data_IF_753951946149
#
_entry.id   IF_753951946149
#
_cell.length_a   1.000
_cell.length_b   1.000
_cell.length_c   1.000
_cell.angle_alpha   90.00
_cell.angle_beta   90.00
_cell.angle_gamma   90.00
#
_symmetry.space_group_name_H-M   'P 1'
#
loop_
_entity.id
_entity.type
_entity.pdbx_description
1 polymer ?
#
# COMPACT_ATOMS: atom_id res chain seq x y z
N UNK A 1 13.28 -29.02 7.59
CA UNK A 1 12.35 -28.12 7.62
C UNK A 1 12.17 -27.93 8.87
N UNK A 2 11.98 -26.77 9.39
CA UNK A 2 11.94 -26.63 11.03
C UNK A 2 10.51 -25.89 10.76
N UNK A 3 8.84 -26.49 11.05
CA UNK A 3 8.07 -25.92 11.48
C UNK A 3 8.22 -24.77 13.01
N UNK A 4 7.15 -23.70 13.20
CA UNK A 4 7.73 -23.08 13.76
C UNK A 4 7.09 -24.16 15.37
N UNK A 5 7.56 -23.68 16.60
CA UNK A 5 7.39 -24.50 17.56
C UNK A 5 5.69 -23.88 17.63
N UNK A 6 4.99 -25.19 18.68
CA UNK A 6 3.59 -24.97 18.64
C UNK A 6 3.03 -23.53 19.13
N UNK A 7 3.98 -23.33 20.37
CA UNK A 7 3.61 -22.18 21.32
C UNK A 7 3.65 -20.72 20.34
N UNK A 8 5.17 -20.50 19.56
CA UNK A 8 5.31 -19.44 19.08
C UNK A 8 3.77 -19.00 17.65
N UNK A 9 4.07 -20.44 17.25
CA UNK A 9 2.76 -20.33 16.14
C UNK A 9 1.42 -19.80 16.86
N UNK A 10 1.10 -20.33 17.82
CA UNK A 10 -0.19 -20.10 18.45
C UNK A 10 -0.10 -18.33 18.21
N UNK A 11 0.97 -18.31 19.68
CA UNK A 11 0.89 -16.38 19.16
C UNK A 11 1.22 -15.48 18.70
N UNK A 12 1.73 -16.09 17.35
CA UNK A 12 1.88 -15.47 15.68
C UNK A 12 0.25 -15.21 15.30
N UNK A 13 -0.26 -16.79 15.53
CA UNK A 13 -2.14 -16.77 14.84
C UNK A 13 -2.41 -15.59 15.87
N UNK A 14 -2.44 -15.54 17.28
CA UNK A 14 -3.36 -14.41 18.02
C UNK A 14 -2.88 -12.82 17.37
N UNK A 15 -1.82 -12.96 17.01
CA UNK A 15 -1.39 -11.40 16.52
C UNK A 15 -2.26 -11.34 15.03
N UNK A 16 -2.35 -12.07 14.08
CA UNK A 16 -3.19 -11.72 12.92
C UNK A 16 -4.46 -11.97 13.36
N UNK A 17 -4.84 -12.73 14.39
CA UNK A 17 -6.41 -12.65 14.68
C UNK A 17 -6.83 -11.09 15.08
N UNK A 18 -6.20 -10.37 16.54
CA UNK A 18 -6.30 -9.34 16.49
C UNK A 18 -5.67 -8.12 15.85
N UNK A 19 -4.86 -8.42 15.20
CA UNK A 19 -4.62 -7.33 13.73
C UNK A 19 -5.63 -6.98 12.24
N UNK A 20 -6.74 -8.15 12.99
CA UNK A 20 -8.40 -7.80 12.07
C UNK A 20 -8.53 -6.73 12.14
N UNK A 21 -8.89 -6.70 13.35
CA UNK A 21 -9.98 -5.57 14.40
C UNK A 21 -9.02 -4.08 14.28
N UNK A 22 -7.95 -3.92 13.55
CA UNK A 22 -7.33 -2.78 14.16
C UNK A 22 -7.90 -1.45 12.67
N UNK A 23 -7.92 -0.54 12.87
CA UNK A 23 -8.13 0.76 12.47
C UNK A 23 -7.07 1.87 12.15
N UNK A 24 -6.24 1.96 11.49
CA UNK A 24 -5.66 3.30 11.92
C UNK A 24 -5.91 4.61 11.34
N UNK A 25 -7.38 4.81 11.06
CA UNK A 25 -7.79 6.02 11.43
C UNK A 25 -8.28 6.48 12.97
N UNK A 26 -8.45 5.34 13.79
CA UNK A 26 -9.16 5.01 15.18
C UNK A 26 -8.23 4.64 16.17
N UNK A 27 -7.09 3.88 15.80
CA UNK A 27 -6.20 3.25 16.85
C UNK A 27 -4.79 4.07 16.80
N UNK A 28 -4.72 4.99 17.48
CA UNK A 28 -3.75 5.75 17.43
C UNK A 28 -2.81 6.40 16.54
N UNK A 29 -3.15 6.30 15.28
CA UNK A 29 -2.36 6.68 14.48
C UNK A 29 -3.36 8.15 13.54
N UNK A 30 -4.28 8.83 14.17
CA UNK A 30 -5.00 9.70 14.05
C UNK A 30 -4.40 10.70 13.06
N UNK A 31 -3.46 11.08 14.10
CA UNK A 31 -2.75 12.43 13.58
C UNK A 31 -2.03 12.33 12.34
N UNK A 32 -1.68 11.07 11.82
CA UNK A 32 -1.09 11.12 10.56
C UNK A 32 -2.13 10.62 9.20
N UNK A 33 -3.29 10.56 9.69
CA UNK A 33 -4.46 10.37 8.58
C UNK A 33 -4.74 12.04 7.98
N UNK A 34 -4.12 13.28 8.52
CA UNK A 34 -4.59 14.33 7.81
C UNK A 34 -3.10 15.04 7.80
N UNK A 35 -2.94 15.74 6.10
CA UNK A 35 -1.62 16.30 5.78
C UNK A 35 -1.91 17.42 5.33
N UNK A 36 -1.48 18.39 5.16
CA UNK A 36 -1.14 19.65 4.19
C UNK A 36 -0.61 19.80 3.14
N UNK A 37 -0.86 19.31 2.07
CA UNK A 37 0.15 19.35 0.80
C UNK A 37 -0.66 20.72 -0.08
N UNK A 38 0.38 21.02 -1.51
CA UNK A 38 0.69 21.75 -2.15
C UNK A 38 0.30 20.78 -2.85
N UNK A 39 -1.02 21.02 -4.08
CA UNK A 39 -1.00 20.14 -5.04
C UNK A 39 -1.82 21.13 -5.89
N UNK A 40 -0.91 21.34 -7.22
CA UNK A 40 -1.03 22.00 -7.78
C UNK A 40 -2.53 22.06 -8.80
N UNK A 41 -3.61 22.82 -8.38
CA UNK A 41 -4.65 22.44 -9.74
C UNK A 41 -4.78 21.81 -10.96
N UNK A 42 -5.23 20.92 -11.38
CA UNK A 42 -5.09 20.49 -12.70
C UNK A 42 -6.79 21.25 -13.62
N UNK A 43 -6.10 22.57 -14.02
CA UNK A 43 -6.46 23.19 -15.35
C UNK A 43 -5.65 24.51 -15.29
N UNK A 44 -4.74 24.13 -16.48
CA UNK A 44 -3.48 25.49 -17.25
C UNK A 44 -4.19 25.55 -18.28
N UNK A 45 -5.68 26.61 -18.68
CA UNK A 45 -5.69 27.61 -19.55
C UNK A 45 -4.94 28.37 -19.67
N UNK A 46 -3.70 28.29 -20.76
CA UNK A 46 -2.47 29.17 -20.91
C UNK A 46 -2.82 30.40 -21.33
N UNK A 47 -4.18 31.11 -20.80
CA UNK A 47 -4.36 32.32 -21.29
C UNK A 47 -4.84 33.77 -20.03
N UNK A 48 -4.33 33.40 -19.11
CA UNK A 48 -4.49 34.80 -17.89
C UNK A 48 -3.38 34.39 -17.15
N UNK A 49 -2.50 35.58 -16.91
CA UNK A 49 -1.56 35.67 -16.02
C UNK A 49 -2.60 36.49 -14.78
N UNK A 50 -2.76 35.66 -14.21
CA UNK A 50 -3.14 36.28 -12.41
C UNK A 50 -2.83 35.54 -11.56
N UNK A 51 -2.38 35.74 -10.61
CA UNK A 51 -1.98 35.38 -9.09
C UNK A 51 -1.74 33.94 -8.62
N UNK A 52 -0.60 33.61 -8.86
CA UNK A 52 -0.36 32.14 -8.61
C UNK A 52 -0.87 32.12 -7.11
N UNK A 53 -1.86 31.70 -6.13
CA UNK A 53 -2.59 31.35 -4.82
C UNK A 53 -2.39 29.91 -5.05
N UNK A 54 -0.73 29.55 -5.22
CA UNK A 54 -1.02 27.96 -4.37
C UNK A 54 -1.58 28.06 -3.18
N UNK A 55 -2.83 27.57 -3.51
CA UNK A 55 -3.49 26.75 -2.29
C UNK A 55 -3.53 25.37 -1.43
N UNK A 56 -2.59 25.69 -0.29
CA UNK A 56 -2.76 24.44 0.39
C UNK A 56 -3.93 23.58 0.21
N UNK A 57 -4.21 22.35 -0.48
CA UNK A 57 -4.94 21.50 -0.04
C UNK A 57 -4.73 20.66 1.41
N UNK A 58 -5.51 20.48 2.05
CA UNK A 58 -6.02 19.71 3.17
C UNK A 58 -6.06 18.26 2.53
N UNK A 59 -5.32 16.92 2.95
CA UNK A 59 -5.72 15.81 2.85
C UNK A 59 -6.26 15.03 3.59
N UNK A 60 -7.18 14.41 3.60
CA UNK A 60 -7.44 13.53 4.20
C UNK A 60 -7.51 12.29 3.86
N UNK A 61 -6.70 11.11 4.93
CA UNK A 61 -6.67 9.64 4.53
C UNK A 61 -8.28 8.52 5.28
N UNK A 62 -8.57 8.35 4.32
CA UNK A 62 -9.89 7.23 5.35
C UNK A 62 -9.45 5.94 5.34
N UNK A 63 -9.66 5.15 6.28
CA UNK A 63 -9.27 3.62 6.37
C UNK A 63 -10.67 2.91 6.11
N UNK A 64 -11.01 2.01 5.03
CA UNK A 64 -12.03 0.78 4.45
C UNK A 64 -11.13 -0.60 5.13
N UNK A 65 -12.02 -1.25 5.73
CA UNK A 65 -11.89 -2.91 5.28
C UNK A 65 -12.96 -3.02 3.79
N UNK A 66 -12.47 -4.10 3.09
CA UNK A 66 -12.93 -4.43 1.86
C UNK A 66 -14.42 -4.61 2.08
N UNK A 67 -14.81 -5.54 2.74
CA UNK A 67 -16.66 -6.08 3.20
C UNK A 67 -16.89 -4.52 3.43
N UNK A 68 -16.92 -3.25 4.40
CA UNK A 68 -17.35 -2.14 4.26
C UNK A 68 -16.77 -1.13 2.96
N UNK A 69 -16.36 -1.30 2.45
CA UNK A 69 -15.53 -0.42 1.59
C UNK A 69 -16.88 -0.73 0.17
N UNK A 70 -17.06 0.93 -0.15
CA UNK A 70 -18.19 1.20 -1.33
C UNK A 70 -17.69 1.12 -2.49
N UNK A 71 -18.96 0.41 -3.41
CA UNK A 71 -18.09 0.33 -4.89
C UNK A 71 -17.65 0.86 -5.29
N UNK A 72 -18.00 2.48 -4.75
CA UNK A 72 -17.53 3.86 -5.60
C UNK A 72 -16.02 3.68 -5.41
N UNK A 73 -15.68 3.83 -4.07
CA UNK A 73 -14.24 3.56 -3.51
C UNK A 73 -13.68 2.81 -4.27
N UNK A 74 -13.91 1.54 -4.72
CA UNK A 74 -13.03 0.30 -4.79
C UNK A 74 -12.96 0.28 -6.18
N UNK A 75 -14.08 0.61 -7.41
CA UNK A 75 -13.98 1.13 -8.12
C UNK A 75 -12.88 2.30 -8.90
N UNK A 76 -12.52 3.45 -8.02
CA UNK A 76 -12.00 4.29 -7.74
C UNK A 76 -10.02 4.12 -7.58
N UNK A 77 -9.95 3.05 -6.74
CA UNK A 77 -8.75 1.73 -6.48
C UNK A 77 -8.17 1.71 -7.89
N UNK A 78 -9.51 0.53 -8.07
CA UNK A 78 -8.66 -0.23 -9.66
C UNK A 78 -9.04 0.71 -10.79
N UNK A 79 -9.29 1.93 -11.12
CA UNK A 79 -9.03 3.02 -11.84
C UNK A 79 -7.67 3.48 -11.80
N UNK A 80 -7.27 3.72 -10.68
CA UNK A 80 -5.97 4.67 -10.57
C UNK A 80 -4.59 2.92 -10.43
N UNK A 81 -5.23 1.96 -10.34
CA UNK A 81 -4.51 0.52 -10.32
C UNK A 81 -4.18 0.32 -11.94
N UNK A 82 -5.17 0.20 -12.17
CA UNK A 82 -5.30 -0.16 -14.08
C UNK A 82 -4.07 1.16 -14.98
N UNK A 83 -4.69 2.19 -14.53
CA UNK A 83 -4.21 3.51 -15.54
C UNK A 83 -2.44 3.52 -14.94
N UNK A 84 -2.22 2.91 -14.04
CA UNK A 84 -0.42 3.02 -13.54
C UNK A 84 0.17 1.68 -13.53
N UNK A 85 -0.52 0.63 -13.98
CA UNK A 85 0.04 -0.92 -13.33
C UNK A 85 -0.17 -2.03 -15.11
N UNK A 86 -1.71 -1.42 -15.28
CA UNK A 86 -2.06 -2.68 -16.57
C UNK A 86 -0.91 -2.85 -17.66
N UNK A 87 -0.68 -1.58 -18.37
CA UNK A 87 0.90 -2.53 -19.06
C UNK A 87 2.16 -2.89 -18.24
N UNK A 88 2.34 -2.79 -17.45
CA UNK A 88 3.35 -3.64 -16.78
C UNK A 88 3.22 -4.80 -16.01
N UNK A 89 1.86 -5.28 -16.00
CA UNK A 89 1.14 -6.44 -15.93
C UNK A 89 1.13 -6.98 -17.05
N UNK A 90 0.77 -6.47 -18.34
CA UNK A 90 0.57 -7.10 -19.42
C UNK A 90 2.19 -7.20 -20.10
N UNK A 91 3.01 -6.76 -19.78
CA UNK A 91 4.48 -6.62 -20.30
C UNK A 91 5.39 -7.94 -19.67
N UNK A 92 4.67 -8.09 -17.97
CA UNK A 92 5.32 -9.20 -17.46
C UNK A 92 4.59 -10.67 -17.66
N UNK A 93 5.56 -11.83 -16.73
CA UNK A 93 5.18 -13.14 -16.82
C UNK A 93 4.04 -13.39 -16.36
N UNK A 94 3.49 -12.67 -15.29
CA UNK A 94 1.90 -12.82 -14.61
C UNK A 94 1.01 -12.20 -15.68
N UNK A 95 0.99 -11.75 -16.44
CA UNK A 95 -0.21 -10.95 -17.38
C UNK A 95 -0.76 -10.27 -16.87
N UNK A 96 -2.05 -9.61 -17.34
CA UNK A 96 -3.41 -9.24 -16.81
C UNK A 96 -4.84 -9.68 -16.79
N UNK A 97 -4.96 -10.06 -15.25
CA UNK A 97 -6.71 -10.77 -15.59
C UNK A 97 -7.84 -9.40 -14.26
N UNK A 98 -8.19 -9.33 -15.12
CA UNK A 98 -9.03 -8.60 -14.96
C UNK A 98 -10.12 -8.90 -13.20
N UNK A 99 -10.79 -10.14 -14.03
CA UNK A 99 -11.49 -11.02 -12.62
C UNK A 99 -10.34 -11.43 -11.89
N UNK A 100 -9.70 -11.83 -11.56
CA UNK A 100 -8.57 -11.79 -10.51
C UNK A 100 -8.26 -11.10 -9.47
N UNK A 101 -7.54 -9.79 -10.35
CA UNK A 101 -7.44 -8.51 -10.01
C UNK A 101 -8.44 -8.11 -8.92
N UNK A 102 -10.13 -8.13 -9.58
CA UNK A 102 -11.12 -7.54 -8.85
C UNK A 102 -11.14 -8.82 -7.66
N UNK A 103 -11.14 -10.05 -7.57
CA UNK A 103 -11.27 -10.56 -6.82
C UNK A 103 -10.41 -10.38 -5.44
N UNK A 104 -9.21 -10.25 -5.82
CA UNK A 104 -7.69 -9.89 -4.80
C UNK A 104 -8.64 -8.19 -4.21
N UNK A 105 -9.11 -7.68 -4.52
CA UNK A 105 -9.46 -6.49 -4.15
C UNK A 105 -10.34 -6.41 -3.58
N UNK A 106 -11.55 -7.33 -3.77
CA UNK A 106 -12.54 -8.10 -2.64
C UNK A 106 -12.68 -8.72 -1.71
N UNK A 107 -11.46 -9.29 -1.78
CA UNK A 107 -10.79 -10.14 -0.61
C UNK A 107 -11.39 -10.04 0.85
N UNK A 108 -11.52 -10.75 1.62
CA UNK A 108 -12.02 -10.39 3.12
C UNK A 108 -10.89 -9.84 3.91
N UNK A 109 -9.64 -10.28 3.75
CA UNK A 109 -8.51 -9.69 4.24
C UNK A 109 -8.01 -8.56 4.37
N UNK A 110 -8.70 -7.61 2.98
CA UNK A 110 -8.14 -6.45 2.36
C UNK A 110 -8.41 -5.46 3.46
N UNK A 111 -8.06 -4.52 3.15
CA UNK A 111 -7.63 -3.25 3.69
C UNK A 111 -6.98 -2.12 2.91
N UNK A 112 -7.69 -1.20 3.13
CA UNK A 112 -7.33 -0.11 1.91
C UNK A 112 -7.33 1.20 2.98
N UNK A 113 -6.29 2.27 2.68
CA UNK A 113 -6.28 3.68 2.72
C UNK A 113 -6.44 4.21 1.42
N UNK A 114 -7.45 5.19 1.80
CA UNK A 114 -7.63 5.88 0.52
C UNK A 114 -7.18 7.46 0.78
N UNK A 115 -7.38 8.48 -0.13
CA UNK A 115 -6.84 9.54 0.05
C UNK A 115 -7.30 10.12 -0.76
N UNK A 116 -8.22 11.65 -0.23
CA UNK A 116 -9.26 12.13 -0.61
C UNK A 116 -8.39 14.13 -0.14
N UNK A 117 -9.00 14.71 -1.20
CA UNK A 117 -9.03 16.24 -0.61
C UNK A 117 -10.67 16.30 0.24
N UNK A 118 -9.96 17.01 1.70
CA UNK A 118 -10.62 17.06 2.79
C UNK A 118 -12.00 18.47 1.98
N UNK A 119 -13.12 18.33 1.98
CA UNK A 119 -14.28 18.85 1.98
C UNK A 119 -14.39 18.70 0.26
N UNK A 120 -13.87 17.72 -0.69
CA UNK A 120 -14.18 17.67 -2.08
C UNK A 120 -15.67 16.79 -1.65
N UNK A 121 -16.66 17.42 -2.25
CA UNK A 121 -18.54 16.67 -2.64
C UNK A 121 -18.50 15.81 -3.02
N UNK A 122 -16.89 15.89 -3.92
CA UNK A 122 -16.84 14.04 -5.17
C UNK A 122 -16.04 12.91 -4.25
N UNK A 123 -15.47 13.72 -3.39
CA UNK A 123 -14.90 12.42 -2.40
C UNK A 123 -13.27 12.02 -3.47
N UNK A 124 -13.14 12.66 -4.73
CA UNK A 124 -11.98 12.00 -5.47
C UNK A 124 -10.78 11.33 -5.03
N UNK A 125 -10.86 9.83 -5.34
CA UNK A 125 -9.34 9.46 -4.82
C UNK A 125 -8.23 9.70 -5.44
N UNK A 126 -7.36 10.33 -4.77
CA UNK A 126 -6.05 10.76 -5.21
C UNK A 126 -4.98 9.59 -5.19
N UNK A 127 -5.22 8.91 -3.76
CA UNK A 127 -4.14 7.97 -3.58
C UNK A 127 -4.61 6.69 -2.98
N UNK A 128 -4.19 5.49 -3.01
CA UNK A 128 -4.81 4.17 -2.24
C UNK A 128 -3.44 3.44 -1.97
N UNK A 129 -3.59 2.50 -0.83
CA UNK A 129 -2.78 1.33 -0.66
C UNK A 129 -3.94 0.10 -0.62
N UNK A 130 -3.47 -1.26 -0.83
CA UNK A 130 -4.75 -2.03 -0.05
C UNK A 130 -3.10 -2.92 0.12
N UNK A 131 -3.58 -3.54 1.62
CA UNK A 131 -2.35 -4.39 2.76
C UNK A 131 -3.42 -5.50 3.23
N UNK A 132 -2.82 -6.45 3.42
CA UNK A 132 -3.47 -7.63 4.10
C UNK A 132 -2.64 -7.44 5.58
N UNK A 133 -3.06 -8.48 7.01
CA UNK A 133 -2.36 -9.16 7.74
C UNK A 133 -2.04 -10.69 6.74
N UNK A 134 -0.77 -11.28 6.45
CA UNK A 134 -0.70 -12.83 6.61
C UNK A 134 0.52 -13.21 7.11
N UNK A 135 0.93 -14.34 7.28
CA UNK A 135 2.02 -15.46 6.94
C UNK A 135 2.63 -14.51 5.79
N UNK A 136 4.24 -14.64 6.17
CA UNK A 136 5.32 -14.64 5.16
C UNK A 136 5.17 -15.27 3.92
N UNK A 137 4.99 -16.73 4.53
CA UNK A 137 4.50 -17.46 3.60
C UNK A 137 4.04 -18.62 3.88
N UNK A 138 2.83 -19.12 2.84
CA UNK A 138 1.51 -19.72 3.06
C UNK A 138 1.68 -21.61 3.40
N UNK A 139 2.79 -21.90 2.68
CA UNK A 139 3.13 -23.24 2.70
C UNK A 139 4.34 -23.95 4.12
N UNK A 140 5.32 -22.43 4.43
CA UNK A 140 6.58 -23.03 5.60
C UNK A 140 6.08 -21.00 6.31
N UNK A 141 4.95 -20.82 7.30
CA UNK A 141 4.93 -19.52 7.81
C UNK A 141 6.04 -19.57 8.61
N UNK A 142 6.84 -18.10 8.75
CA UNK A 142 7.33 -18.34 9.78
C UNK A 142 7.61 -17.00 10.80
N UNK A 143 6.91 -16.17 10.13
CA UNK A 143 6.17 -15.13 10.66
C UNK A 143 4.88 -14.11 10.54
N UNK A 144 4.11 -13.36 11.11
CA UNK A 144 3.33 -12.34 10.77
C UNK A 144 3.64 -11.69 9.99
N UNK A 145 2.86 -10.94 8.83
CA UNK A 145 3.34 -9.45 8.41
C UNK A 145 2.11 -8.83 7.57
N UNK A 146 2.72 -7.62 7.82
CA UNK A 146 2.12 -6.85 6.78
C UNK A 146 2.05 -6.95 5.41
N UNK A 147 1.18 -7.21 4.18
CA UNK A 147 1.67 -7.11 3.13
C UNK A 147 1.04 -6.51 2.51
N UNK A 148 1.95 -5.73 1.86
CA UNK A 148 1.28 -4.77 0.92
C UNK A 148 1.22 -5.20 -0.10
N UNK A 149 0.08 -5.03 -1.03
CA UNK A 149 -0.37 -5.69 -2.32
C UNK A 149 -0.42 -4.47 -3.67
N UNK A 150 -0.74 -2.98 -2.89
CA UNK A 150 -0.95 -2.07 -3.92
C UNK A 150 -0.57 -0.74 -2.65
N UNK A 151 0.19 -0.17 -3.71
CA UNK A 151 0.27 1.62 -3.03
C UNK A 151 0.44 2.70 -4.40
N UNK A 152 -0.78 2.95 -4.75
CA UNK A 152 -0.37 3.94 -5.97
C UNK A 152 -0.89 5.33 -5.69
N UNK A 153 -0.60 6.63 -6.47
CA UNK A 153 -0.81 7.57 -6.31
C UNK A 153 -1.24 7.90 -7.70
N UNK A 154 -2.20 8.94 -7.85
CA UNK A 154 -2.84 9.34 -9.18
C UNK A 154 -1.83 10.39 -9.71
N UNK A 155 -1.57 10.08 -11.01
CA UNK A 155 -0.45 11.33 -11.65
C UNK A 155 -0.32 12.40 -11.59
N UNK A 156 -1.45 13.56 -10.72
CA UNK A 156 -1.89 14.43 -10.34
C UNK A 156 -1.37 14.96 -9.04
N UNK A 157 -0.85 14.04 -8.42
CA UNK A 157 -0.94 14.11 -6.92
C UNK A 157 0.33 13.65 -6.68
N UNK A 158 1.43 12.72 -7.46
CA UNK A 158 2.63 11.81 -7.45
C UNK A 158 3.16 13.63 -7.07
N UNK A 159 4.58 12.76 -5.73
CA UNK A 159 5.93 13.78 -6.13
C UNK A 159 5.36 14.91 -4.82
N UNK A 160 4.04 14.56 -3.88
CA UNK A 160 3.92 15.62 -3.08
C UNK A 160 4.05 14.82 -1.24
N UNK A 161 4.87 13.40 -1.68
CA UNK A 161 5.08 12.90 -0.21
C UNK A 161 3.58 11.86 0.24
N UNK A 162 2.67 12.07 -0.41
CA UNK A 162 1.70 10.88 -0.11
C UNK A 162 1.96 9.61 -0.25
N UNK A 163 2.99 9.17 -1.24
CA UNK A 163 3.38 7.38 -1.44
C UNK A 163 3.77 6.98 0.14
N UNK A 164 4.61 8.27 0.44
CA UNK A 164 5.65 7.81 1.60
C UNK A 164 5.27 8.19 2.98
N UNK A 165 3.89 9.08 2.89
CA UNK A 165 2.83 9.01 4.36
C UNK A 165 2.42 7.47 4.34
N UNK A 166 1.50 6.77 3.01
CA UNK A 166 0.79 5.76 3.34
C UNK A 166 1.70 4.79 3.63
N UNK A 167 2.32 4.59 2.92
CA UNK A 167 3.72 3.57 3.78
C UNK A 167 4.05 3.79 5.15
N UNK A 168 4.24 5.04 5.32
CA UNK A 168 4.53 5.53 7.29
C UNK A 168 3.40 4.88 7.83
N UNK A 169 2.19 5.17 7.47
CA UNK A 169 0.82 4.65 8.34
C UNK A 169 1.02 3.26 8.23
N UNK A 170 0.92 2.29 6.67
CA UNK A 170 1.37 0.76 7.22
C UNK A 170 2.47 0.35 8.23
N UNK A 171 3.83 1.29 8.41
CA UNK A 171 4.48 1.05 8.76
C UNK A 171 4.45 1.00 10.21
N UNK A 172 3.78 2.08 10.74
CA UNK A 172 3.15 2.39 11.98
C UNK A 172 2.21 1.33 12.81
N UNK A 173 1.11 0.95 11.40
CA UNK A 173 0.49 -0.62 11.33
C UNK A 173 0.75 -1.95 11.71
N UNK A 174 2.44 -2.08 11.19
CA UNK A 174 2.94 -3.05 11.84
C UNK A 174 3.08 -2.84 12.70
N UNK A 175 3.65 -2.48 13.44
CA UNK A 175 5.09 -1.91 14.57
C UNK A 175 3.38 -1.93 16.16
N UNK A 176 2.25 -1.26 15.65
CA UNK A 176 1.48 -1.52 16.60
C UNK A 176 0.34 -2.88 16.53
N UNK A 177 0.36 -3.35 15.39
CA UNK A 177 0.01 -5.17 15.66
C UNK A 177 0.70 -6.21 15.98
N UNK A 178 2.24 -5.77 15.98
CA UNK A 178 2.93 -6.53 16.62
C UNK A 178 3.81 -7.58 15.00
N UNK A 179 3.38 -7.09 14.00
CA UNK A 179 4.11 -7.84 13.16
C UNK A 179 5.57 -7.88 12.99
N UNK A 180 6.17 -9.00 12.10
CA UNK A 180 7.31 -8.84 12.13
C UNK A 180 8.23 -7.82 10.83
N UNK A 181 7.44 -7.93 9.91
CA UNK A 181 8.15 -7.00 9.01
C UNK A 181 6.67 -6.62 7.91
N UNK A 182 7.27 -5.35 7.21
CA UNK A 182 6.20 -5.47 6.32
C UNK A 182 7.14 -5.81 4.84
N UNK A 183 5.97 -6.03 3.83
CA UNK A 183 6.24 -6.94 2.72
C UNK A 183 5.72 -6.37 1.76
N UNK A 184 6.40 -6.53 0.36
CA UNK A 184 5.70 -6.24 -0.76
C UNK A 184 6.65 -7.04 -1.78
N UNK A 185 5.67 -7.06 -2.87
CA UNK A 185 6.59 -7.22 -4.68
C UNK A 185 6.47 -6.52 -5.55
N UNK A 186 7.39 -6.13 -6.01
CA UNK A 186 7.69 -4.63 -7.33
C UNK A 186 8.38 -5.73 -8.41
N UNK A 187 7.67 -5.17 -9.87
CA UNK A 187 8.50 -5.50 -11.20
C UNK A 187 10.14 -4.86 -11.00
N UNK A 188 10.74 -5.46 -11.46
CA UNK A 188 12.25 -4.97 -11.74
C UNK A 188 12.44 -3.99 -13.22
N UNK A 189 11.24 -3.92 -13.87
CA UNK A 189 11.15 -2.74 -14.67
C UNK A 189 10.54 -1.56 -13.92
N UNK A 190 9.93 -1.32 -12.48
CA UNK A 190 9.22 -0.46 -12.21
C UNK A 190 10.64 0.81 -11.84
N UNK A 191 11.26 1.15 -12.18
CA UNK A 191 12.31 1.56 -11.64
C UNK A 191 12.04 2.97 -10.36
N UNK A 192 11.37 2.98 -11.13
CA UNK A 192 10.58 4.58 -10.00
C UNK A 192 9.85 3.82 -8.69
N UNK A 193 9.64 2.53 -8.87
CA UNK A 193 9.19 2.12 -7.28
C UNK A 193 10.18 1.39 -6.46
N UNK A 194 11.01 1.20 -7.58
CA UNK A 194 12.33 0.14 -6.94
C UNK A 194 13.17 1.59 -6.12
N UNK A 195 12.88 2.10 -6.91
CA UNK A 195 14.12 3.88 -5.95
C UNK A 195 13.16 3.99 -4.54
N UNK A 196 12.04 4.03 -4.80
CA UNK A 196 11.10 4.41 -4.09
C UNK A 196 11.15 3.56 -2.38
N UNK A 197 11.59 2.40 -2.92
CA UNK A 197 11.53 1.60 -2.18
C UNK A 197 12.62 1.37 -1.28
N UNK A 198 13.52 1.24 -1.71
CA UNK A 198 15.21 0.52 -1.70
C UNK A 198 16.23 1.87 -1.23
N UNK A 199 15.79 2.96 -1.76
CA UNK A 199 16.60 3.89 -1.20
C UNK A 199 16.50 5.00 -0.24
N UNK A 200 14.57 5.73 -0.66
CA UNK A 200 14.03 6.21 0.07
C UNK A 200 13.13 5.91 1.29
N UNK A 201 12.36 4.56 1.14
CA UNK A 201 11.79 4.00 2.04
C UNK A 201 12.57 2.89 3.10
N UNK A 202 13.95 2.66 2.03
CA UNK A 202 14.93 2.11 3.42
C UNK A 202 14.51 0.21 3.01
N UNK A 203 13.63 0.03 2.10
CA UNK A 203 13.45 -1.96 1.82
C UNK A 203 14.57 -2.77 1.31
N UNK A 204 15.04 -3.18 2.04
CA UNK A 204 15.97 -4.24 1.70
C UNK A 204 15.37 -6.17 0.96
N UNK A 205 16.45 -6.17 -0.03
CA UNK A 205 15.68 -7.66 -0.92
C UNK A 205 15.36 -8.25 0.40
N UNK A 206 13.84 -9.43 0.35
CA UNK A 206 13.34 -10.37 1.18
C UNK A 206 14.08 -11.62 0.85
N UNK A 207 14.35 -12.36 2.10
CA UNK A 207 14.67 -13.64 2.03
C UNK A 207 14.33 -14.86 0.95
N UNK A 208 12.97 -14.60 0.75
CA UNK A 208 11.53 -15.17 -0.21
C UNK A 208 11.91 -14.96 -1.51
N UNK A 209 12.67 -13.50 -1.76
CA UNK A 209 12.36 -13.11 -3.48
C UNK A 209 13.24 -14.17 -3.79
N UNK A 210 13.28 -14.38 -5.37
CA UNK A 210 13.73 -15.50 -6.27
C UNK A 210 14.69 -14.94 -6.45
N UNK A 211 15.76 -14.07 -6.96
CA UNK A 211 16.77 -13.77 -6.85
C UNK A 211 18.30 -14.11 -5.76
N UNK A 212 17.32 -14.57 -4.18
CA UNK A 212 18.29 -15.19 -3.12
C UNK A 212 18.26 -16.66 -3.63
N UNK A 213 17.66 -17.42 -4.76
CA UNK A 213 17.84 -18.43 -5.44
C UNK A 213 18.22 -18.58 -6.32
N UNK A 214 18.64 -17.72 -7.19
CA UNK A 214 19.04 -17.24 -8.40
C UNK A 214 17.92 -18.02 -9.17
N UNK A 215 17.11 -17.46 -9.09
CA UNK A 215 15.62 -17.74 -9.96
C UNK A 215 15.81 -16.62 -10.82
N UNK A 216 15.50 -16.50 -12.38
CA UNK A 216 15.19 -15.55 -12.76
C UNK A 216 13.62 -14.92 -12.83
N UNK A 217 13.16 -14.17 -11.95
CA UNK A 217 12.03 -13.39 -11.99
C UNK A 217 11.96 -11.79 -12.56
N UNK A 218 10.79 -11.81 -13.25
CA UNK A 218 10.48 -10.11 -13.56
C UNK A 218 10.39 -9.31 -12.23
N UNK A 219 10.20 -9.68 -11.33
CA UNK A 219 9.78 -8.78 -9.75
C UNK A 219 10.67 -9.52 -8.79
N UNK A 220 11.03 -8.12 -7.68
CA UNK A 220 11.69 -9.02 -6.12
C UNK A 220 10.26 -8.23 -5.25
N UNK A 221 10.73 -9.69 -4.42
CA UNK A 221 10.14 -9.17 -2.59
C UNK A 221 10.69 -8.54 -2.13
N UNK A 222 10.37 -7.19 -1.53
CA UNK A 222 10.95 -6.40 -0.78
C UNK A 222 10.56 -6.58 0.72
N UNK A 223 11.47 -6.43 1.94
CA UNK A 223 10.51 -5.90 3.04
C UNK A 223 11.55 -5.25 3.80
N UNK A 224 10.88 -4.78 5.21
CA UNK A 224 11.68 -3.69 6.15
C UNK A 224 11.00 -4.79 7.60
N UNK A 225 12.51 -5.01 8.21
CA UNK A 225 11.77 -5.69 9.78
C UNK A 225 11.16 -4.44 10.42
N UNK A 226 10.53 -4.58 11.08
CA UNK A 226 9.54 -3.92 12.33
C UNK A 226 9.51 -4.35 14.07
N UNK A 227 11.42 -4.13 13.84
CA UNK A 227 11.81 -4.07 15.20
C UNK A 227 11.53 -2.56 16.23
N UNK A 228 10.42 -2.84 17.33
CA UNK A 228 10.94 -2.21 18.27
C UNK A 228 12.05 -1.39 18.99
N UNK A 229 12.81 -0.21 18.83
CA UNK A 229 14.14 0.17 18.91
C UNK A 229 13.88 0.25 20.44
#
# INVERSE_FOLDING_TARGET
MRTLPPAVYNEFKERLDAASAFDPTRDGLQSLCTMKNIIQGSHRDKNNETDGNDQLQRLQINFHRSNNMTEYFRASCYTIFTTNMRGMYEDSSWGFDEEKKMQELRHNGARFLTVVNEGDINEKVLAFSHYRFEWDNDEEPSCPVLYVYEIHVSSEAQRYGIGRRLMTIMEMTALQCKMKKVILTVFKKNLSAMRFYRERMKYGVDESSPSCYGEEADYEILSKAMCRA
#
